data_IF_858115960088
#
_entry.id   IF_858115960088
#
_cell.length_a   1.000
_cell.length_b   1.000
_cell.length_c   1.000
_cell.angle_alpha   90.00
_cell.angle_beta   90.00
_cell.angle_gamma   90.00
#
_symmetry.space_group_name_H-M   'P 1'
#
loop_
_entity.id
_entity.type
_entity.pdbx_description
1 polymer ?
#
# COMPACT_ATOMS: atom_id res chain seq x y z
N UNK A 1 -16.14 29.89 -17.04
CA UNK A 1 -15.18 28.55 -17.14
C UNK A 1 -15.37 28.07 -17.74
N UNK A 2 -14.48 27.77 -19.28
CA UNK A 2 -14.25 27.14 -20.27
C UNK A 2 -13.88 25.85 -20.18
N UNK A 3 -14.29 24.98 -20.51
CA UNK A 3 -13.98 23.17 -20.81
C UNK A 3 -12.98 22.99 -21.37
N UNK A 4 -11.23 22.87 -21.34
CA UNK A 4 -10.00 22.88 -21.93
C UNK A 4 -10.36 21.30 -22.55
N UNK A 5 -10.35 21.53 -23.88
CA UNK A 5 -11.38 20.74 -25.14
C UNK A 5 -10.55 19.98 -25.46
N UNK A 6 -9.49 21.31 -25.92
CA UNK A 6 -8.37 21.85 -27.18
C UNK A 6 -7.43 20.66 -26.72
N UNK A 7 -6.75 19.22 -27.55
CA UNK A 7 -5.77 18.69 -27.42
C UNK A 7 -4.57 19.96 -27.82
N UNK A 8 -3.84 19.95 -26.86
CA UNK A 8 -2.38 20.86 -27.14
C UNK A 8 -1.34 20.06 -28.43
N UNK A 9 -0.92 20.88 -29.19
CA UNK A 9 0.29 20.28 -29.97
C UNK A 9 1.63 20.15 -29.15
N UNK A 10 2.16 19.26 -29.58
CA UNK A 10 3.24 18.81 -28.73
C UNK A 10 4.37 19.76 -27.96
N UNK A 11 4.67 20.78 -28.79
CA UNK A 11 5.13 22.16 -28.58
C UNK A 11 5.08 22.80 -27.74
N UNK A 12 3.17 23.42 -27.49
CA UNK A 12 2.42 23.63 -26.23
C UNK A 12 2.63 22.94 -25.36
N UNK A 13 2.51 21.93 -25.46
CA UNK A 13 2.55 20.69 -23.97
C UNK A 13 3.58 21.27 -23.12
N UNK A 14 4.87 20.89 -23.58
CA UNK A 14 5.90 21.23 -23.33
C UNK A 14 6.08 22.67 -22.60
N UNK A 15 5.88 23.65 -23.59
CA UNK A 15 6.16 24.98 -22.87
C UNK A 15 5.19 25.70 -22.05
N UNK A 16 3.73 25.08 -21.93
CA UNK A 16 2.74 25.55 -20.77
C UNK A 16 3.32 24.43 -19.66
N UNK A 17 3.71 23.56 -19.70
CA UNK A 17 3.94 22.38 -18.89
C UNK A 17 5.15 23.13 -18.02
N UNK A 18 5.65 23.09 -18.64
CA UNK A 18 7.16 23.54 -18.34
C UNK A 18 7.17 24.66 -17.02
N UNK A 19 6.70 25.77 -17.87
CA UNK A 19 6.54 27.37 -17.53
C UNK A 19 5.68 27.14 -16.08
N UNK A 20 4.69 26.42 -16.40
CA UNK A 20 3.49 26.37 -14.80
C UNK A 20 4.11 25.09 -13.74
N UNK A 21 5.15 24.16 -14.26
CA UNK A 21 5.39 23.78 -13.18
C UNK A 21 6.49 24.63 -12.21
N UNK A 22 6.92 25.49 -13.03
CA UNK A 22 8.45 26.30 -12.95
C UNK A 22 7.59 27.18 -11.65
N UNK A 23 6.23 27.76 -12.41
CA UNK A 23 5.66 28.64 -11.56
C UNK A 23 4.96 27.99 -10.18
N UNK A 24 4.43 27.07 -10.12
CA UNK A 24 4.46 26.05 -8.82
C UNK A 24 5.47 25.60 -7.78
N UNK A 25 6.65 25.68 -8.22
CA UNK A 25 7.53 25.31 -7.70
C UNK A 25 8.40 26.81 -6.84
N UNK A 26 8.33 27.83 -7.49
CA UNK A 26 8.48 29.16 -7.22
C UNK A 26 7.23 29.32 -5.81
N UNK A 27 6.23 29.06 -6.49
CA UNK A 27 4.93 29.13 -5.22
C UNK A 27 5.56 28.27 -3.67
N UNK A 28 6.01 27.08 -4.02
CA UNK A 28 6.60 26.06 -3.05
C UNK A 28 7.52 26.23 -2.34
N UNK A 29 8.89 27.17 -2.51
CA UNK A 29 9.51 27.42 -2.44
C UNK A 29 9.44 29.35 -1.32
N UNK A 30 8.12 29.89 -1.91
CA UNK A 30 7.68 31.12 -1.18
C UNK A 30 7.48 30.39 -0.20
N UNK A 31 7.14 29.40 0.08
CA UNK A 31 6.14 28.82 1.18
C UNK A 31 4.64 28.80 1.34
N UNK A 32 3.92 29.12 -0.31
CA UNK A 32 3.01 28.95 -0.68
C UNK A 32 2.16 27.69 -1.23
N UNK A 33 1.09 27.71 -1.13
CA UNK A 33 0.35 26.41 -1.78
C UNK A 33 -0.40 27.19 -2.89
N UNK A 34 -0.70 26.59 -4.00
CA UNK A 34 -2.11 27.22 -5.00
C UNK A 34 -2.71 25.70 -5.63
N UNK A 35 -3.42 25.90 -4.76
CA UNK A 35 -4.77 24.75 -5.48
C UNK A 35 -4.83 25.05 -6.80
N UNK A 36 -5.12 25.92 -7.56
CA UNK A 36 -5.42 26.41 -8.89
C UNK A 36 -4.72 25.90 -10.14
N UNK A 37 -3.24 25.98 -9.56
CA UNK A 37 -1.95 25.64 -10.59
C UNK A 37 -2.10 23.96 -10.26
N UNK A 38 -1.84 23.38 -10.00
CA UNK A 38 -1.89 21.64 -9.15
C UNK A 38 -2.88 21.38 -9.76
N UNK A 39 -4.21 21.52 -10.06
CA UNK A 39 -5.32 21.23 -10.46
C UNK A 39 -5.25 21.58 -12.17
N UNK A 40 -5.10 22.61 -12.74
CA UNK A 40 -4.77 23.36 -13.87
C UNK A 40 -3.78 21.80 -14.71
N UNK A 41 -2.94 21.88 -13.92
CA UNK A 41 -1.24 20.86 -14.58
C UNK A 41 -1.83 19.38 -14.21
N UNK A 42 -3.01 19.05 -13.34
CA UNK A 42 -2.95 17.11 -13.54
C UNK A 42 -4.44 17.36 -15.03
N UNK A 43 -5.56 18.82 -14.76
CA UNK A 43 -6.14 17.94 -15.79
C UNK A 43 -5.77 18.06 -17.18
N UNK A 44 -4.95 18.89 -17.16
CA UNK A 44 -4.55 19.38 -18.41
C UNK A 44 -3.27 18.19 -18.78
N UNK A 45 -2.69 17.20 -17.80
CA UNK A 45 -1.45 16.12 -18.81
C UNK A 45 -2.96 15.00 -18.51
N UNK A 46 -3.63 15.28 -17.48
CA UNK A 46 -4.88 13.75 -17.84
C UNK A 46 -5.24 13.45 -19.14
N UNK A 47 -6.21 15.15 -19.71
CA UNK A 47 -6.64 15.15 -20.89
C UNK A 47 -5.66 14.62 -22.05
N UNK A 48 -4.56 15.00 -22.29
CA UNK A 48 -3.04 15.01 -23.06
C UNK A 48 -3.09 13.24 -23.18
N UNK A 49 -3.14 12.58 -21.94
CA UNK A 49 -2.89 11.24 -21.81
C UNK A 49 -3.95 10.44 -22.56
N UNK A 50 -5.17 10.88 -22.64
CA UNK A 50 -5.80 10.38 -23.64
C UNK A 50 -6.10 10.93 -25.13
N UNK A 51 -4.88 11.74 -25.39
CA UNK A 51 -5.00 11.98 -26.87
C UNK A 51 -4.83 10.56 -27.70
N UNK A 52 -5.33 10.52 -29.27
CA UNK A 52 -5.28 9.24 -30.45
C UNK A 52 -3.43 9.24 -30.63
N UNK A 53 -2.82 10.55 -30.43
CA UNK A 53 -1.44 10.35 -30.59
C UNK A 53 -0.59 9.68 -30.03
N UNK A 54 0.07 8.81 -30.03
CA UNK A 54 1.00 7.99 -29.21
C UNK A 54 2.02 9.22 -28.80
N UNK A 55 2.78 9.98 -29.38
CA UNK A 55 3.85 11.19 -29.12
C UNK A 55 3.30 11.87 -27.95
N UNK A 56 2.12 12.45 -28.19
CA UNK A 56 1.27 13.44 -27.35
C UNK A 56 1.04 13.02 -25.51
N UNK A 57 0.92 11.16 -26.23
CA UNK A 57 0.79 10.19 -24.62
C UNK A 57 2.06 10.17 -24.32
N UNK A 58 2.86 10.39 -24.77
CA UNK A 58 4.46 9.87 -23.97
C UNK A 58 4.91 11.59 -23.20
N UNK A 59 4.48 12.63 -24.23
CA UNK A 59 4.90 14.04 -23.94
C UNK A 59 4.43 14.06 -22.29
N UNK A 60 2.68 13.59 -22.95
CA UNK A 60 2.39 13.94 -21.49
C UNK A 60 2.59 13.17 -19.81
N UNK A 61 2.70 11.63 -20.24
CA UNK A 61 3.56 10.94 -19.16
C UNK A 61 4.62 11.46 -18.93
N UNK A 62 5.66 11.70 -19.70
CA UNK A 62 6.92 12.11 -19.08
C UNK A 62 6.66 13.74 -18.36
N UNK A 63 6.07 14.51 -18.79
CA UNK A 63 5.47 15.51 -17.72
C UNK A 63 4.97 15.11 -16.58
N UNK A 64 4.30 14.39 -16.61
CA UNK A 64 3.39 13.70 -15.34
C UNK A 64 4.62 13.40 -14.13
N UNK A 65 5.76 12.53 -14.52
CA UNK A 65 6.46 11.76 -13.74
C UNK A 65 7.84 12.95 -13.54
N UNK A 66 7.76 14.27 -14.37
CA UNK A 66 8.55 15.32 -14.13
C UNK A 66 7.95 16.23 -13.13
N UNK A 67 6.55 16.38 -12.86
CA UNK A 67 5.57 16.85 -11.78
C UNK A 67 5.83 16.15 -10.55
N UNK A 68 5.71 14.77 -10.99
CA UNK A 68 5.89 13.92 -9.38
C UNK A 68 6.79 14.05 -9.10
N UNK A 69 8.28 14.01 -9.37
CA UNK A 69 9.49 14.12 -9.16
C UNK A 69 10.19 15.77 -8.70
N UNK A 70 9.54 16.25 -9.04
CA UNK A 70 9.53 17.98 -8.22
C UNK A 70 8.95 18.34 -7.52
N UNK A 71 7.54 17.54 -7.41
CA UNK A 71 6.42 17.65 -5.63
C UNK A 71 7.28 16.87 -4.88
N UNK A 72 7.76 15.98 -5.05
CA UNK A 72 7.95 14.74 -4.38
C UNK A 72 9.71 15.71 -3.68
N UNK A 73 10.61 16.17 -4.72
CA UNK A 73 11.94 16.82 -3.96
C UNK A 73 11.12 18.12 -3.02
N UNK A 74 10.59 18.63 -3.58
CA UNK A 74 10.14 19.87 -2.39
C UNK A 74 9.89 19.56 -1.01
N UNK A 75 9.80 18.20 -0.85
CA UNK A 75 9.64 18.20 0.27
C UNK A 75 10.73 17.58 0.87
N UNK A 76 11.88 17.44 0.22
CA UNK A 76 13.02 17.44 1.25
C UNK A 76 13.84 18.29 1.29
N UNK A 77 13.22 20.12 1.57
CA UNK A 77 13.41 21.22 1.79
C UNK A 77 13.50 20.86 3.44
N UNK A 78 14.55 21.94 3.55
CA UNK A 78 14.97 22.10 4.91
C UNK A 78 14.01 23.24 5.69
N UNK A 79 13.81 24.74 4.96
CA UNK A 79 13.00 25.15 5.47
C UNK A 79 11.46 24.79 5.88
N UNK A 80 10.68 24.85 7.22
CA UNK A 80 9.95 24.29 7.44
C UNK A 80 8.73 24.96 6.57
N UNK A 81 8.51 26.40 6.38
CA UNK A 81 7.24 26.27 5.69
C UNK A 81 7.07 25.98 4.43
N UNK A 82 8.04 26.15 3.82
CA UNK A 82 8.24 25.36 2.32
C UNK A 82 8.40 23.38 2.56
N UNK A 83 8.55 23.09 3.43
CA UNK A 83 8.60 21.66 3.37
C UNK A 83 6.77 21.70 3.77
N UNK A 84 6.34 22.47 4.62
CA UNK A 84 4.68 22.42 4.77
C UNK A 84 3.86 22.73 3.27
N UNK A 85 4.27 23.62 2.82
CA UNK A 85 4.03 23.69 1.31
C UNK A 85 3.90 22.92 0.54
N UNK A 86 5.06 21.66 0.29
CA UNK A 86 5.19 20.94 -0.37
C UNK A 86 4.37 19.84 0.24
N UNK A 87 4.07 19.48 1.38
CA UNK A 87 3.37 18.68 2.05
C UNK A 87 2.14 18.60 1.64
N UNK A 88 1.59 20.45 2.18
CA UNK A 88 0.02 20.51 1.57
C UNK A 88 -0.67 20.08 -0.11
N UNK A 89 0.77 20.64 -0.85
CA UNK A 89 0.95 20.65 -2.11
C UNK A 89 0.23 18.98 -2.78
N UNK A 90 1.23 18.12 -2.05
CA UNK A 90 1.46 16.62 -2.38
C UNK A 90 -0.13 16.19 -1.89
N UNK A 91 -0.34 16.15 -0.60
CA UNK A 91 -1.77 16.11 -0.05
C UNK A 91 -2.70 16.27 -1.38
N UNK A 92 -3.00 17.36 -1.65
CA UNK A 92 -3.74 18.15 -2.52
C UNK A 92 -3.51 17.51 -4.11
N UNK A 93 -2.48 17.57 -5.05
CA UNK A 93 -2.05 16.58 -5.96
C UNK A 93 -2.85 14.88 -5.38
N UNK A 94 -2.52 14.11 -4.58
CA UNK A 94 -2.77 12.76 -4.82
C UNK A 94 -4.80 13.08 -4.79
N UNK A 95 -5.25 13.95 -3.91
CA UNK A 95 -6.57 13.96 -3.70
C UNK A 95 -7.26 14.20 -4.86
N UNK A 96 -6.52 15.16 -5.68
CA UNK A 96 -6.69 15.70 -6.98
C UNK A 96 -7.17 14.20 -7.89
N UNK A 97 -5.87 13.57 -8.11
CA UNK A 97 -5.58 12.06 -8.97
C UNK A 97 -6.73 11.32 -9.10
N UNK A 98 -7.01 10.89 -7.48
CA UNK A 98 -8.34 10.23 -7.01
C UNK A 98 -9.28 10.96 -7.59
N UNK A 99 -9.64 12.01 -6.84
CA UNK A 99 -11.28 12.62 -7.82
C UNK A 99 -11.42 12.84 -9.27
N UNK A 100 -10.08 13.03 -9.59
CA UNK A 100 -10.31 12.80 -11.23
C UNK A 100 -10.27 11.39 -11.84
N UNK A 101 -9.46 10.55 -11.41
CA UNK A 101 -10.26 9.24 -11.77
C UNK A 101 -11.58 8.87 -11.52
N UNK A 102 -12.15 9.25 -10.84
CA UNK A 102 -13.80 9.10 -10.83
C UNK A 102 -14.08 10.23 -11.72
N UNK A 103 -13.90 11.27 -11.99
CA UNK A 103 -14.47 12.28 -12.93
C UNK A 103 -14.50 11.99 -14.58
N UNK A 104 -13.26 11.17 -14.55
CA UNK A 104 -13.00 11.28 -16.08
C UNK A 104 -13.43 9.61 -16.33
N UNK A 105 -14.01 8.90 -16.10
CA UNK A 105 -14.35 7.34 -15.58
C UNK A 105 -13.06 6.58 -16.67
N UNK A 106 -12.14 6.88 -16.19
CA UNK A 106 -10.86 6.06 -16.64
C UNK A 106 -10.85 4.74 -16.30
N UNK A 107 -10.31 3.87 -17.38
CA UNK A 107 -10.14 2.61 -17.18
C UNK A 107 -9.38 2.24 -16.26
N UNK A 108 -9.15 0.66 -15.63
CA UNK A 108 -8.75 0.61 -14.16
C UNK A 108 -7.03 0.74 -14.93
N UNK A 109 -7.08 0.43 -16.25
CA UNK A 109 -5.40 0.46 -17.05
C UNK A 109 -4.73 1.44 -16.61
N UNK A 110 -5.72 2.60 -16.93
CA UNK A 110 -4.81 4.40 -16.60
C UNK A 110 -4.33 4.70 -15.60
N UNK A 111 -5.37 4.29 -14.79
CA UNK A 111 -5.35 4.61 -13.35
C UNK A 111 -4.10 3.99 -12.49
N UNK A 112 -3.94 2.35 -13.15
CA UNK A 112 -3.07 1.67 -12.23
C UNK A 112 -1.38 2.55 -13.43
N UNK A 113 -1.48 2.75 -13.94
CA UNK A 113 -0.56 3.75 -14.98
C UNK A 113 0.15 4.63 -14.08
N UNK A 114 -0.95 5.57 -13.53
CA UNK A 114 -0.57 6.59 -13.09
C UNK A 114 0.33 6.78 -11.47
N UNK A 115 -0.35 5.55 -10.82
CA UNK A 115 -0.20 5.32 -9.53
C UNK A 115 1.18 4.41 -9.39
N UNK A 116 1.55 3.73 -10.54
CA UNK A 116 2.88 2.95 -11.10
C UNK A 116 3.99 4.35 -11.15
N UNK A 117 3.65 5.17 -11.67
CA UNK A 117 3.97 6.68 -12.04
C UNK A 117 5.15 6.70 -10.35
N UNK A 118 3.79 7.29 -9.77
CA UNK A 118 3.85 7.78 -8.66
C UNK A 118 4.87 6.61 -7.62
N UNK A 119 4.66 5.68 -7.38
CA UNK A 119 5.30 4.17 -6.80
C UNK A 119 6.86 4.84 -6.98
N UNK A 120 7.26 4.25 -8.67
CA UNK A 120 8.41 4.32 -9.23
C UNK A 120 9.67 5.12 -8.76
N UNK A 121 8.92 6.31 -8.95
CA UNK A 121 9.29 8.04 -7.98
C UNK A 121 9.54 7.84 -6.62
N UNK A 122 9.12 6.89 -5.99
CA UNK A 122 8.58 6.79 -4.45
C UNK A 122 9.93 6.10 -4.19
N UNK A 123 10.16 4.51 -4.74
CA UNK A 123 11.27 3.69 -4.89
C UNK A 123 12.70 4.39 -5.31
N UNK A 124 12.54 5.19 -6.33
CA UNK A 124 13.76 5.70 -6.85
C UNK A 124 14.15 6.87 -5.35
N UNK A 125 13.42 7.07 -5.07
CA UNK A 125 13.85 7.98 -3.45
C UNK A 125 14.18 7.15 -2.67
N UNK A 126 13.65 5.99 -2.16
CA UNK A 126 13.98 5.19 -0.85
C UNK A 126 15.24 4.70 -1.37
N UNK A 127 15.49 4.52 -2.40
CA UNK A 127 16.87 3.81 -3.07
C UNK A 127 18.05 4.83 -2.69
N UNK A 128 17.79 6.18 -2.77
CA UNK A 128 19.09 7.29 -2.32
C UNK A 128 19.64 6.71 -0.93
N UNK A 129 20.40 6.98 -0.90
CA UNK A 129 21.84 6.63 0.50
C UNK A 129 20.96 8.36 1.11
N UNK A 130 20.18 9.02 0.77
CA UNK A 130 19.98 10.82 1.22
C UNK A 130 18.52 10.39 2.55
N UNK A 131 19.18 10.98 3.61
CA UNK A 131 18.21 10.60 4.71
C UNK A 131 16.61 11.51 3.94
N UNK A 132 16.64 12.53 3.79
CA UNK A 132 16.25 13.38 3.47
C UNK A 132 15.10 13.27 2.75
N UNK A 133 15.64 12.26 1.28
CA UNK A 133 15.09 11.40 0.41
C UNK A 133 13.77 10.50 0.77
N UNK A 134 14.86 9.94 2.30
CA UNK A 134 13.88 8.49 2.37
C UNK A 134 12.41 9.22 3.45
N UNK A 135 13.23 9.88 4.49
CA UNK A 135 11.96 10.93 4.99
C UNK A 135 10.92 11.16 3.92
N UNK A 136 11.14 11.60 2.87
CA UNK A 136 10.35 12.51 1.77
C UNK A 136 9.57 11.36 1.35
N UNK A 137 10.49 10.08 0.63
CA UNK A 137 9.26 9.02 0.49
C UNK A 137 8.95 8.42 1.35
N UNK A 138 8.78 8.41 2.64
CA UNK A 138 7.85 7.53 3.66
C UNK A 138 6.75 8.60 3.46
N UNK A 139 6.59 9.77 3.75
CA UNK A 139 6.32 10.68 3.90
C UNK A 139 4.90 10.98 2.69
N UNK A 140 5.48 10.38 1.92
CA UNK A 140 4.93 10.50 0.68
C UNK A 140 3.61 9.27 -0.07
N UNK A 141 4.14 7.84 0.24
CA UNK A 141 3.76 6.63 0.31
C UNK A 141 2.73 6.47 1.33
N UNK A 142 2.81 7.28 3.00
CA UNK A 142 2.03 7.01 3.80
C UNK A 142 1.10 8.09 3.64
N UNK A 143 0.67 9.05 2.80
CA UNK A 143 -0.60 9.99 2.68
C UNK A 143 -0.91 9.35 1.73
N UNK A 144 -0.14 8.76 0.96
CA UNK A 144 -0.85 7.83 -0.54
C UNK A 144 -1.80 6.97 0.08
N UNK A 145 -1.59 6.11 0.59
CA UNK A 145 -2.11 5.12 1.57
C UNK A 145 -3.42 5.73 1.97
N UNK A 146 -2.85 6.63 2.83
CA UNK A 146 -3.93 7.41 3.85
C UNK A 146 -4.88 7.81 3.05
N UNK A 147 -4.90 8.56 1.98
CA UNK A 147 -5.75 9.45 1.56
C UNK A 147 -6.60 8.16 0.25
N UNK A 148 -5.77 7.22 0.08
CA UNK A 148 -6.83 6.18 -0.76
C UNK A 148 -7.70 5.52 0.44
N UNK A 149 -7.46 5.08 1.84
CA UNK A 149 -8.31 4.39 2.70
C UNK A 149 -9.89 5.57 3.23
N UNK A 150 -9.24 6.32 3.43
CA UNK A 150 -10.74 7.67 3.50
C UNK A 150 -11.71 7.84 2.67
N UNK A 151 -10.66 7.80 0.82
CA UNK A 151 -11.92 7.85 0.21
C UNK A 151 -12.81 6.74 0.05
N UNK A 152 -12.22 5.40 0.27
CA UNK A 152 -12.70 4.00 0.38
C UNK A 152 -14.32 4.03 1.30
N UNK A 153 -14.41 5.20 2.20
CA UNK A 153 -15.41 5.41 2.71
C UNK A 153 -16.47 5.65 2.24
N UNK A 154 -16.20 6.11 0.46
CA UNK A 154 -17.33 6.81 -0.12
C UNK A 154 -18.03 5.80 -1.09
N UNK A 155 -17.15 4.78 -1.20
CA UNK A 155 -18.17 3.80 -1.74
C UNK A 155 -17.99 3.86 -3.10
N UNK A 156 -17.32 5.09 -3.77
CA UNK A 156 -17.79 5.15 -5.23
C UNK A 156 -17.01 5.14 -6.35
N UNK A 157 -15.56 4.00 -6.15
CA UNK A 157 -14.49 4.02 -6.79
C UNK A 157 -13.70 2.54 -6.04
N UNK A 158 -13.22 2.20 -7.13
CA UNK A 158 -12.30 0.85 -6.45
C UNK A 158 -10.69 1.16 -6.28
N UNK A 159 -10.73 1.78 -4.70
CA UNK A 159 -10.05 2.00 -4.28
C UNK A 159 -9.00 0.65 -3.97
N UNK A 160 -9.98 -0.42 -3.27
CA UNK A 160 -9.26 -1.70 -3.13
C UNK A 160 -8.60 -2.20 -4.06
N UNK A 161 -9.12 -1.89 -5.20
CA UNK A 161 -8.39 -2.81 -6.72
C UNK A 161 -7.14 -1.92 -6.77
N UNK A 162 -7.30 -0.84 -6.42
CA UNK A 162 -5.58 0.30 -6.48
C UNK A 162 -4.72 -0.56 -5.24
N UNK A 163 -5.23 -0.42 -3.80
CA UNK A 163 -4.43 -0.79 -3.02
C UNK A 163 -3.91 -2.40 -3.38
N UNK A 164 -4.96 -3.02 -3.32
CA UNK A 164 -4.54 -4.23 -3.81
C UNK A 164 -3.39 -4.24 -5.46
N UNK A 165 -3.18 -3.34 -6.23
CA UNK A 165 -2.53 -3.52 -7.29
C UNK A 165 -1.08 -2.68 -6.75
N UNK A 166 -1.45 -1.69 -5.59
CA UNK A 166 0.19 -1.19 -5.31
C UNK A 166 0.87 -2.52 -4.14
N UNK A 167 0.17 -2.86 -3.35
CA UNK A 167 0.76 -4.09 -2.78
C UNK A 167 1.46 -5.41 -3.73
N UNK A 168 0.57 -5.46 -4.72
CA UNK A 168 1.50 -6.82 -5.67
C UNK A 168 2.90 -6.48 -6.51
N UNK A 169 2.60 -5.15 -6.90
CA UNK A 169 3.42 -4.21 -8.11
C UNK A 169 4.51 -4.23 -6.35
N UNK A 170 4.26 -3.72 -5.17
CA UNK A 170 5.31 -3.74 -4.64
C UNK A 170 6.27 -5.19 -4.04
N UNK A 171 5.60 -6.14 -3.67
CA UNK A 171 5.76 -7.71 -3.48
C UNK A 171 6.49 -8.46 -5.00
N UNK A 172 6.09 -8.12 -6.26
CA UNK A 172 6.85 -8.63 -7.11
C UNK A 172 8.13 -7.52 -7.57
N UNK A 173 8.32 -6.38 -7.04
CA UNK A 173 9.27 -5.28 -6.84
C UNK A 173 10.29 -5.96 -6.38
N UNK A 174 10.34 -6.95 -5.11
CA UNK A 174 11.19 -7.26 -4.53
C UNK A 174 12.03 -8.47 -4.96
N UNK A 175 11.69 -9.22 -5.68
CA UNK A 175 12.05 -10.20 -6.85
C UNK A 175 13.68 -9.42 -7.79
N UNK A 176 13.83 -8.13 -7.97
CA UNK A 176 14.63 -7.19 -8.02
C UNK A 176 15.73 -6.79 -6.94
N UNK A 177 16.52 -7.25 -7.25
CA UNK A 177 18.29 -7.33 -6.52
C UNK A 177 18.15 -5.74 -6.24
N UNK A 178 18.48 -4.76 -6.54
CA UNK A 178 18.31 -3.98 -7.04
C UNK A 178 17.22 -2.83 -6.15
N UNK A 179 16.26 -3.02 -5.88
CA UNK A 179 15.41 -2.05 -5.68
C UNK A 179 14.39 -2.88 -4.36
N UNK A 180 14.85 -4.22 -3.81
CA UNK A 180 14.66 -4.75 -2.33
C UNK A 180 14.63 -4.30 -1.26
N UNK A 181 15.80 -3.57 -0.96
CA UNK A 181 16.01 -2.82 0.53
C UNK A 181 14.70 -1.78 0.46
N UNK A 182 14.21 -0.46 -0.57
CA UNK A 182 13.50 0.16 -1.07
C UNK A 182 12.43 -0.44 -1.04
N UNK A 183 11.88 -1.44 -1.22
CA UNK A 183 10.54 -2.07 -1.33
C UNK A 183 10.18 -2.32 -0.23
N UNK A 184 11.55 -3.01 0.31
CA UNK A 184 10.90 -3.81 1.91
C UNK A 184 10.59 -2.59 2.67
N UNK A 185 11.34 -0.69 2.64
CA UNK A 185 10.50 -0.24 3.73
C UNK A 185 9.46 0.52 2.96
N UNK A 186 9.23 0.32 1.74
CA UNK A 186 8.06 0.79 1.15
C UNK A 186 6.90 0.29 1.71
N UNK A 187 7.02 -1.36 1.73
CA UNK A 187 5.76 -2.25 2.22
C UNK A 187 5.52 -2.49 3.66
N UNK A 188 6.50 -1.76 4.35
CA UNK A 188 6.94 -2.00 6.34
C UNK A 188 5.89 -0.36 6.87
N UNK A 189 5.96 0.66 5.87
CA UNK A 189 5.31 1.92 5.90
C UNK A 189 3.55 1.79 5.47
N UNK A 190 3.21 1.15 4.29
CA UNK A 190 2.36 1.06 3.95
C UNK A 190 1.48 -0.21 5.02
N UNK A 191 2.27 -1.10 5.36
CA UNK A 191 1.90 -2.33 6.89
C UNK A 191 1.35 -0.93 7.83
N UNK A 192 2.40 -0.28 8.41
CA UNK A 192 2.30 0.32 9.28
C UNK A 192 0.75 1.40 9.10
N UNK A 193 0.78 1.49 8.24
CA UNK A 193 -0.50 2.81 7.96
C UNK A 193 -2.09 1.93 7.93
N UNK A 194 -1.69 0.60 7.02
CA UNK A 194 -2.88 -0.06 6.95
C UNK A 194 -2.83 -0.87 8.65
N UNK A 195 -1.99 -0.71 9.29
CA UNK A 195 -2.30 -1.26 11.12
C UNK A 195 -3.00 -0.16 11.66
N UNK A 196 -2.73 1.10 11.14
CA UNK A 196 -3.15 2.24 11.90
C UNK A 196 -4.93 2.23 11.99
N UNK A 197 -4.96 2.34 10.72
CA UNK A 197 -6.46 2.74 9.70
C UNK A 197 -7.13 1.67 10.31
N UNK A 198 -6.95 0.07 10.30
CA UNK A 198 -7.66 -1.10 11.09
C UNK A 198 -8.09 -0.86 12.46
N UNK A 199 -6.83 -0.71 13.43
CA UNK A 199 -7.15 -0.50 14.66
C UNK A 199 -8.13 1.16 14.79
N UNK A 200 -8.42 1.58 14.01
CA UNK A 200 -9.22 3.01 14.05
C UNK A 200 -10.79 3.22 14.59
N UNK A 201 -11.38 2.85 15.59
CA UNK A 201 -12.11 2.69 16.18
C UNK A 201 -13.30 3.82 15.56
N UNK A 202 -13.02 4.79 15.21
CA UNK A 202 -13.90 5.91 15.04
C UNK A 202 -14.25 5.87 13.43
N UNK A 203 -13.44 5.14 12.64
CA UNK A 203 -13.98 5.29 11.35
C UNK A 203 -14.52 3.61 10.61
N UNK A 204 -15.73 2.91 10.72
CA UNK A 204 -15.18 1.44 10.85
C UNK A 204 -14.82 1.48 9.27
N UNK A 205 -16.21 2.18 7.99
CA UNK A 205 -15.57 1.40 6.57
C UNK A 205 -13.94 1.38 6.48
N UNK A 206 -13.10 2.70 7.24
CA UNK A 206 -11.61 2.50 6.60
C UNK A 206 -10.77 1.07 7.57
N UNK A 207 -11.84 1.01 8.56
CA UNK A 207 -10.52 -0.42 9.46
C UNK A 207 -11.48 -1.90 8.44
N UNK A 208 -12.54 -1.37 7.92
CA UNK A 208 -12.92 -3.14 7.50
C UNK A 208 -12.49 -2.37 6.02
N UNK A 209 -12.01 -1.46 5.27
CA UNK A 209 -11.13 -1.28 4.04
C UNK A 209 -9.88 -2.34 4.34
N UNK A 210 -8.84 -1.71 5.59
CA UNK A 210 -7.67 -2.03 6.08
C UNK A 210 -7.93 -3.34 6.18
N UNK A 211 -9.01 -3.82 6.81
CA UNK A 211 -8.71 -5.37 7.44
C UNK A 211 -8.75 -6.08 5.46
N UNK A 212 -9.83 -5.91 4.75
CA UNK A 212 -9.49 -6.80 3.49
C UNK A 212 -8.18 -6.16 2.76
N UNK A 213 -7.47 -5.32 3.09
CA UNK A 213 -6.30 -4.99 2.22
C UNK A 213 -5.30 -5.70 3.25
N UNK A 214 -5.36 -5.95 4.14
CA UNK A 214 -4.33 -6.76 5.38
C UNK A 214 -4.18 -7.91 4.94
N UNK A 215 -5.70 -8.68 4.88
CA UNK A 215 -6.23 -10.10 4.23
C UNK A 215 -5.35 -10.30 3.02
N UNK A 216 -5.38 -9.70 2.00
CA UNK A 216 -5.01 -9.32 0.64
C UNK A 216 -3.41 -9.96 0.63
N UNK A 217 -3.17 -9.06 1.27
CA UNK A 217 -1.40 -8.73 2.01
C UNK A 217 -0.74 -10.45 2.26
N UNK A 218 -1.49 -10.83 3.09
CA UNK A 218 -1.46 -12.50 4.31
C UNK A 218 -1.57 -13.38 2.96
N UNK A 219 -2.47 -13.36 2.05
CA UNK A 219 -2.96 -14.43 1.07
C UNK A 219 -0.87 -14.25 0.27
N UNK A 220 -1.34 -13.04 -0.55
CA UNK A 220 -0.37 -13.18 -1.82
C UNK A 220 1.30 -12.77 -0.64
N UNK A 221 1.58 -12.66 0.43
CA UNK A 221 3.02 -12.95 0.89
C UNK A 221 2.78 -14.58 0.88
N UNK A 222 1.65 -15.29 1.79
CA UNK A 222 1.57 -16.29 1.60
C UNK A 222 1.88 -17.80 0.43
N UNK A 223 1.42 -17.20 -0.46
CA UNK A 223 1.26 -17.67 -1.98
C UNK A 223 2.83 -17.34 -2.75
N UNK A 224 3.81 -16.47 -2.13
CA UNK A 224 4.81 -16.15 -2.72
C UNK A 224 5.77 -17.25 -1.83
N UNK A 225 5.70 -17.29 -0.62
CA UNK A 225 6.60 -18.71 0.15
C UNK A 225 6.29 -19.55 -0.54
N UNK A 226 5.28 -20.32 -0.35
CA UNK A 226 4.88 -21.67 -0.98
C UNK A 226 5.49 -22.06 -2.34
N UNK A 227 5.49 -20.47 -3.55
CA UNK A 227 6.25 -21.07 -4.75
C UNK A 227 6.99 -20.71 -5.24
N UNK A 228 8.37 -20.31 -4.31
CA UNK A 228 9.50 -19.92 -4.15
C UNK A 228 10.40 -19.82 -3.03
N UNK A 229 10.12 -20.63 -1.70
CA UNK A 229 10.73 -20.41 -0.76
C UNK A 229 11.62 -18.70 -0.35
N UNK A 230 10.65 -18.01 -0.74
CA UNK A 230 11.59 -16.58 -1.05
C UNK A 230 11.32 -15.91 0.87
N UNK A 231 12.78 -16.04 1.10
CA UNK A 231 13.21 -15.74 2.49
C UNK A 231 12.82 -14.36 2.91
N UNK A 232 13.14 -13.55 1.63
CA UNK A 232 12.68 -11.82 2.50
C UNK A 232 10.61 -12.19 2.47
N UNK A 233 10.45 -12.50 1.12
CA UNK A 233 8.41 -12.79 1.55
C UNK A 233 8.05 -13.72 2.97
N UNK A 234 8.96 -14.67 3.76
CA UNK A 234 8.62 -14.81 5.26
C UNK A 234 9.15 -14.03 5.66
N UNK A 235 10.39 -13.10 5.87
CA UNK A 235 10.79 -12.06 7.07
C UNK A 235 9.46 -11.13 6.80
N UNK A 236 9.27 -10.92 5.86
CA UNK A 236 7.83 -9.71 5.66
C UNK A 236 6.79 -10.58 6.55
N UNK A 237 6.85 -11.60 6.23
CA UNK A 237 5.39 -12.51 6.68
C UNK A 237 5.42 -12.40 8.37
N UNK A 238 6.54 -12.30 8.87
CA UNK A 238 7.00 -12.28 10.04
C UNK A 238 7.11 -11.11 10.83
N UNK A 239 7.69 -10.15 9.91
CA UNK A 239 7.45 -8.79 10.44
C UNK A 239 6.39 -8.32 10.58
N UNK A 240 5.02 -9.04 9.88
CA UNK A 240 3.97 -8.58 9.92
C UNK A 240 3.19 -8.93 11.10
N UNK A 241 3.37 -9.99 11.40
CA UNK A 241 3.34 -10.68 12.62
C UNK A 241 3.57 -10.00 13.67
N UNK A 242 4.24 -9.43 13.87
CA UNK A 242 5.69 -9.16 14.75
C UNK A 242 4.81 -7.60 15.25
N UNK A 243 4.14 -6.74 14.46
CA UNK A 243 3.36 -5.38 14.42
C UNK A 243 2.51 -5.65 14.81
N UNK A 244 1.43 -7.27 14.71
CA UNK A 244 -0.10 -7.31 15.11
C UNK A 244 0.32 -7.62 16.62
N UNK A 245 1.63 -8.37 17.16
CA UNK A 245 2.14 -8.30 18.43
C UNK A 245 2.11 -7.42 19.54
N UNK A 246 2.64 -6.49 18.84
CA UNK A 246 2.96 -5.03 19.30
C UNK A 246 1.76 -4.24 19.23
N UNK A 247 0.68 -4.46 18.49
CA UNK A 247 -0.29 -3.81 18.41
C UNK A 247 -1.45 -4.58 19.37
N UNK A 248 -1.25 -6.13 19.96
CA UNK A 248 -2.45 -6.38 20.75
C UNK A 248 -1.55 -6.28 22.36
N UNK A 249 -0.46 -5.86 22.66
CA UNK A 249 0.34 -5.01 23.52
C UNK A 249 -0.02 -3.83 23.98
N UNK A 250 -0.78 -2.68 22.91
CA UNK A 250 -1.37 -1.88 23.46
C UNK A 250 -2.84 -1.34 23.72
N UNK A 251 -3.44 -1.26 24.72
CA UNK A 251 -4.44 -1.23 25.28
C UNK A 251 -5.58 -0.06 24.70
N UNK A 252 -4.83 0.72 24.14
CA UNK A 252 -5.97 1.44 22.76
C UNK A 252 -6.61 0.60 21.68
N UNK A 253 -5.77 -0.24 21.68
CA UNK A 253 -6.30 -0.99 20.13
C UNK A 253 -7.27 -2.29 20.26
N UNK A 254 -8.30 -2.44 18.92
CA UNK A 254 -9.26 -3.87 19.74
C UNK A 254 -8.47 -4.86 19.39
N UNK A 255 -7.94 -5.54 20.50
CA UNK A 255 -7.27 -6.35 20.40
C UNK A 255 -8.22 -7.54 20.16
N UNK A 256 -9.74 -7.73 19.62
CA UNK A 256 -10.32 -8.97 19.30
C UNK A 256 -10.24 -8.50 17.40
N UNK A 257 -9.81 -7.50 16.94
CA UNK A 257 -9.88 -7.61 15.32
C UNK A 257 -8.35 -7.81 15.18
N UNK A 258 -7.35 -7.77 16.15
CA UNK A 258 -5.95 -8.63 15.63
C UNK A 258 -5.87 -9.57 15.82
N UNK A 259 -6.65 -10.36 17.03
CA UNK A 259 -6.77 -11.38 16.94
C UNK A 259 -7.10 -12.40 16.03
N UNK A 260 -8.42 -11.73 15.58
CA UNK A 260 -9.05 -11.99 13.71
C UNK A 260 -7.82 -11.76 12.77
N UNK A 261 -7.00 -11.35 12.80
CA UNK A 261 -6.29 -10.95 10.99
C UNK A 261 -5.28 -12.47 12.00
N UNK A 262 -4.67 -12.25 13.15
CA UNK A 262 -3.39 -13.48 13.40
C UNK A 262 -4.01 -15.07 13.02
N UNK A 263 -5.69 -14.66 13.41
CA UNK A 263 -6.31 -16.25 13.27
C UNK A 263 -6.98 -16.57 11.78
N UNK A 264 -7.08 -15.52 11.27
CA UNK A 264 -6.60 -15.48 9.16
C UNK A 264 -5.83 -16.04 9.34
N UNK A 265 -4.97 -14.94 9.44
CA UNK A 265 -2.96 -15.77 8.62
C UNK A 265 -2.95 -17.46 8.80
N UNK A 266 -3.17 -17.77 10.20
CA UNK A 266 -3.25 -19.22 10.43
C UNK A 266 -4.16 -20.00 9.75
N UNK A 267 -5.43 -19.57 9.70
CA UNK A 267 -6.22 -20.51 8.92
C UNK A 267 -5.61 -20.81 7.54
N UNK A 268 -5.09 -19.56 6.84
CA UNK A 268 -4.65 -19.63 5.19
C UNK A 268 -3.51 -20.60 5.52
N UNK A 269 -2.38 -20.42 6.41
CA UNK A 269 -1.47 -21.28 6.15
C UNK A 269 -2.03 -22.75 6.42
N UNK A 270 -2.90 -23.37 6.83
CA UNK A 270 -3.55 -24.27 6.72
C UNK A 270 -4.06 -24.56 5.76
N UNK A 271 -5.05 -23.89 5.36
CA UNK A 271 -5.18 -24.15 4.00
C UNK A 271 -4.31 -24.48 3.17
N UNK A 272 -3.25 -23.60 3.11
CA UNK A 272 -2.26 -23.96 1.88
C UNK A 272 -1.20 -25.03 2.49
N UNK A 273 -1.44 -25.55 3.09
CA UNK A 273 -0.94 -26.68 3.77
C UNK A 273 -1.57 -27.91 3.03
N UNK A 274 -2.63 -27.85 3.15
CA UNK A 274 -3.57 -29.32 2.40
C UNK A 274 -3.25 -28.80 1.03
N UNK A 275 -2.56 -27.51 0.33
CA UNK A 275 -2.62 -28.14 -1.38
C UNK A 275 -1.02 -28.11 -1.52
N UNK A 276 -0.39 -27.78 -0.32
CA UNK A 276 1.38 -27.83 -0.53
C UNK A 276 1.92 -29.42 -0.86
N UNK A 277 2.43 -29.23 -1.12
CA UNK A 277 3.52 -30.85 -1.48
C UNK A 277 4.54 -30.90 -0.47
N UNK A 278 5.15 -32.32 -0.25
CA UNK A 278 6.18 -32.66 1.03
C UNK A 278 7.07 -31.58 1.60
N UNK A 279 7.79 -31.18 0.83
CA UNK A 279 8.95 -29.87 1.46
C UNK A 279 8.22 -28.41 1.79
N UNK A 280 7.27 -28.55 0.94
CA UNK A 280 6.32 -26.78 1.79
C UNK A 280 5.59 -26.91 2.59
N UNK A 281 4.66 -28.32 3.07
CA UNK A 281 4.28 -28.37 4.33
C UNK A 281 4.92 -27.94 5.51
N UNK A 282 6.58 -28.96 5.67
CA UNK A 282 7.24 -28.77 6.55
C UNK A 282 7.36 -27.07 6.81
N UNK A 283 8.14 -26.51 5.84
CA UNK A 283 7.95 -25.03 6.00
C UNK A 283 6.70 -24.13 6.55
N UNK A 284 5.41 -24.70 5.92
CA UNK A 284 4.98 -24.18 6.86
C UNK A 284 4.09 -24.69 8.12
N UNK A 285 4.84 -25.65 8.54
CA UNK A 285 4.50 -26.20 9.55
C UNK A 285 5.55 -25.45 10.57
N UNK A 286 6.69 -25.47 10.53
CA UNK A 286 7.46 -24.29 11.03
C UNK A 286 7.21 -22.89 11.04
N UNK A 287 6.79 -22.30 10.69
CA UNK A 287 6.09 -20.96 10.63
C UNK A 287 4.45 -21.24 11.60
N UNK A 288 4.54 -21.96 10.99
CA UNK A 288 2.53 -22.07 12.05
C UNK A 288 3.08 -22.24 13.61
N UNK A 289 3.95 -23.47 13.60
CA UNK A 289 4.45 -23.63 14.73
C UNK A 289 4.89 -21.96 15.81
N UNK A 290 5.84 -21.33 15.26
CA UNK A 290 5.68 -19.97 15.55
C UNK A 290 4.78 -19.17 16.08
N UNK A 291 3.70 -18.56 15.06
CA UNK A 291 2.90 -18.18 15.14
C UNK A 291 2.28 -18.59 16.50
N UNK A 292 1.69 -20.09 16.52
CA UNK A 292 0.71 -20.60 17.48
C UNK A 292 1.79 -20.35 18.71
N UNK A 293 2.62 -20.20 18.87
CA UNK A 293 3.38 -20.41 20.13
C UNK A 293 3.66 -19.25 20.71
N UNK A 294 3.68 -18.48 19.83
CA UNK A 294 3.78 -16.54 19.91
C UNK A 294 1.72 -16.02 20.31
N UNK A 295 0.99 -16.54 19.46
CA UNK A 295 -0.39 -16.71 20.19
C UNK A 295 -0.55 -16.94 21.40
N UNK A 296 -0.20 -18.09 21.87
CA UNK A 296 -0.52 -18.81 23.19
C UNK A 296 0.34 -18.22 23.81
N UNK A 297 1.24 -17.55 24.03
CA UNK A 297 2.29 -16.73 25.17
C UNK A 297 1.28 -15.38 25.18
N UNK A 298 0.64 -14.95 24.00
CA UNK A 298 0.14 -13.56 24.20
C UNK A 298 -1.74 -13.97 25.04
N UNK A 299 -1.89 -15.09 24.95
CA UNK A 299 -3.09 -15.52 25.80
C UNK A 299 -3.11 -16.22 27.18
N UNK A 300 -1.88 -16.19 27.33
CA UNK A 300 -1.51 -16.61 28.48
C UNK A 300 -1.49 -15.24 29.77
N UNK A 301 -0.85 -14.36 28.85
CA UNK A 301 -1.20 -12.75 29.70
C UNK A 301 -2.29 -12.30 30.31
N UNK A 302 -3.05 -12.52 31.11
CA UNK A 302 -4.31 -12.69 31.69
C UNK A 302 -5.54 -11.55 31.13
N UNK A 303 -5.58 -11.13 29.70
CA UNK A 303 -6.52 -10.15 29.20
C UNK A 303 -7.73 -11.45 29.01
N UNK A 304 -8.79 -10.70 29.59
CA UNK A 304 -10.14 -11.69 29.36
C UNK A 304 -10.65 -10.94 27.93
N UNK A 305 -10.35 -10.48 26.96
CA UNK A 305 -11.24 -9.83 25.81
C UNK A 305 -10.11 -10.57 24.83
N UNK A 306 -8.72 -10.88 25.18
CA UNK A 306 -8.29 -11.16 23.94
C UNK A 306 -8.76 -12.63 24.50
N UNK A 307 -8.60 -14.08 25.16
CA UNK A 307 -9.42 -14.80 25.86
C UNK A 307 -10.97 -15.62 25.08
N UNK A 308 -11.19 -14.44 25.32
CA UNK A 308 -12.53 -14.57 24.59
C UNK A 308 -12.82 -14.59 23.11
N UNK A 309 -11.72 -13.91 22.44
CA UNK A 309 -11.87 -13.68 21.09
C UNK A 309 -11.11 -15.16 20.67
N UNK A 310 -10.26 -15.34 21.19
CA UNK A 310 -9.14 -16.26 20.46
C UNK A 310 -9.94 -17.38 20.63
N UNK A 311 -10.45 -17.81 21.84
CA UNK A 311 -11.16 -19.47 22.42
C UNK A 311 -12.11 -19.93 21.58
N UNK A 312 -12.92 -19.09 20.66
CA UNK A 312 -14.31 -19.62 19.88
C UNK A 312 -13.23 -20.06 18.56
N UNK A 313 -12.21 -19.43 18.37
CA UNK A 313 -11.86 -19.83 16.55
C UNK A 313 -10.50 -20.16 17.02
N UNK A 314 -9.98 -20.50 17.85
CA UNK A 314 -9.00 -21.71 18.02
C UNK A 314 -9.57 -23.26 18.15
N UNK A 315 -11.10 -23.02 18.90
CA UNK A 315 -11.42 -24.50 18.60
C UNK A 315 -11.99 -24.70 17.04
N UNK A 316 -12.31 -23.91 16.25
CA UNK A 316 -12.59 -24.05 14.98
C UNK A 316 -10.86 -24.65 14.24
N UNK A 317 -10.08 -24.04 14.48
CA UNK A 317 -8.63 -24.05 13.80
C UNK A 317 -8.33 -25.78 14.67
N UNK A 318 -8.27 -25.73 15.75
CA UNK A 318 -7.84 -27.47 16.51
C UNK A 318 -8.48 -28.48 15.75
N UNK A 319 -9.91 -28.08 15.07
CA UNK A 319 -11.03 -29.17 14.77
C UNK A 319 -10.26 -29.63 13.25
N UNK A 320 -9.64 -27.87 12.75
CA UNK A 320 -9.35 -28.30 10.73
C UNK A 320 -7.80 -28.86 11.05
N UNK A 321 -7.16 -28.55 12.21
CA UNK A 321 -5.81 -29.45 11.94
C UNK A 321 -6.13 -31.11 12.66
N UNK A 322 -6.75 -31.05 13.50
CA UNK A 322 -7.45 -32.72 13.55
C UNK A 322 -8.31 -33.16 12.50
N UNK A 323 -8.43 -32.72 12.06
CA UNK A 323 -9.50 -33.60 10.24
C UNK A 323 -8.38 -33.63 9.45
N UNK A 324 -7.33 -32.45 9.55
CA UNK A 324 -5.80 -32.61 8.33
C UNK A 324 -5.34 -34.02 8.44
N UNK A 325 -4.96 -34.36 9.99
CA UNK A 325 -4.21 -35.27 10.54
C UNK A 325 -4.98 -36.87 10.04
N UNK A 326 -6.34 -36.55 10.64
CA UNK A 326 -7.04 -37.92 10.38
C UNK A 326 -7.16 -38.02 8.87
N UNK A 327 -6.90 -37.74 7.56
CA UNK A 327 -7.38 -37.63 6.85
C UNK A 327 -6.43 -38.14 5.65
N UNK A 328 -4.76 -38.13 6.43
CA UNK A 328 -3.65 -39.08 6.25
C UNK A 328 -3.35 -40.17 6.51
N UNK A 329 -4.31 -40.77 7.53
CA UNK A 329 -4.31 -41.75 8.05
C UNK A 329 -4.93 -43.28 7.15
N UNK A 330 -4.79 -42.76 5.76
CA UNK A 330 -5.77 -44.11 4.73
C UNK A 330 -3.97 -44.64 4.29
N UNK A 331 -3.29 -45.55 4.71
CA UNK A 331 -2.20 -46.38 4.12
C UNK A 331 -2.71 -46.06 3.06
N UNK A 332 -1.67 -45.78 1.66
CA UNK A 332 -1.57 -45.82 0.68
C UNK A 332 -1.46 -47.61 0.57
N UNK A 333 -2.09 -47.69 -0.40
CA UNK A 333 -1.81 -49.74 -0.02
C UNK A 333 -1.30 -49.86 -2.01
#
# INVERSE_FOLDING_TARGET
>A
MGKIKKVLEIREIREVFSNQTTILMDTIAKGRFSLGLIKTLIEILLEQMKSRSAKTKQVAREAMKNLINELLKSLMHDDPKVHEAANKTWKKFIALLIMLFRKLKWGHERRKEIIDMVLDQIIKLLKSKNKKANKAAEEAVGKLIKLLLEEHKNHKYDVEGILRWIILRLIYALEQKDKKDAVEEALDIILEQLIKAFINKKNRAESDAAFEILKFIIDNLLRGILSRHDKVITEMLLRLFENFKKALKNPKYPKALIVKLILYLIGQMLQEMKRAGKKHRLYILLLLRKFLEDLINLLMDDDREVHNAANKALKDIIKQFIKMFRSTKKPEK
#
